data_IF_275894161002
#
_entry.id   IF_275894161002
#
_cell.length_a   1.000
_cell.length_b   1.000
_cell.length_c   1.000
_cell.angle_alpha   90.00
_cell.angle_beta   90.00
_cell.angle_gamma   90.00
#
_symmetry.space_group_name_H-M   'P 1'
#
loop_
_entity.id
_entity.type
_entity.pdbx_description
1 polymer ?
#
# COMPACT_ATOMS: atom_id res chain seq x y z
N UNK A 1 -5.85 3.01 23.30
CA UNK A 1 -5.31 2.74 24.39
C UNK A 1 -3.74 3.24 24.69
N UNK A 2 -2.87 3.03 23.77
CA UNK A 2 -1.78 3.91 23.65
C UNK A 2 -1.41 5.34 23.46
N UNK A 3 -2.54 5.36 22.15
CA UNK A 3 -2.41 7.47 22.37
C UNK A 3 -3.55 7.91 23.25
N UNK A 4 -3.99 7.48 24.00
CA UNK A 4 -4.85 8.44 25.00
C UNK A 4 -3.84 8.09 26.27
N UNK A 5 -2.88 6.91 26.71
CA UNK A 5 -1.85 7.26 27.58
C UNK A 5 -0.70 8.23 26.86
N UNK A 6 -0.65 8.47 25.71
CA UNK A 6 0.50 9.84 25.30
C UNK A 6 -0.32 10.86 25.53
N UNK A 7 -1.07 10.96 25.20
CA UNK A 7 -2.04 12.72 25.55
C UNK A 7 -2.10 12.65 26.93
N UNK A 8 -2.71 11.50 27.71
CA UNK A 8 -2.36 11.45 29.66
C UNK A 8 -1.57 11.80 29.89
N UNK A 9 0.09 11.70 29.23
CA UNK A 9 1.33 11.92 30.04
C UNK A 9 1.52 13.31 29.06
N UNK A 10 0.93 13.64 28.01
CA UNK A 10 1.23 14.78 27.54
C UNK A 10 0.78 16.01 28.39
N UNK A 11 -0.47 15.84 29.07
CA UNK A 11 -1.55 16.63 29.70
C UNK A 11 -0.79 16.87 30.54
N UNK A 12 -0.64 16.21 31.77
CA UNK A 12 -0.15 15.76 33.21
C UNK A 12 1.32 16.57 32.87
N UNK A 13 2.17 16.97 31.84
CA UNK A 13 3.04 17.88 31.67
C UNK A 13 4.81 16.54 31.74
N UNK A 14 4.28 15.81 31.57
CA UNK A 14 5.74 15.09 32.02
C UNK A 14 6.68 15.36 30.69
N UNK A 15 6.19 15.78 29.60
CA UNK A 15 7.61 16.11 28.85
C UNK A 15 7.90 17.47 28.72
N UNK A 16 7.60 18.72 29.85
CA UNK A 16 7.68 20.15 29.94
C UNK A 16 9.07 20.30 30.18
N UNK A 17 9.96 19.12 30.79
CA UNK A 17 11.57 19.23 30.51
C UNK A 17 12.24 18.44 30.59
N UNK A 18 11.62 17.77 29.51
CA UNK A 18 12.85 16.68 28.20
C UNK A 18 13.21 17.47 27.18
N UNK A 19 13.88 16.91 26.47
CA UNK A 19 14.86 17.23 25.55
C UNK A 19 14.19 17.83 24.12
N UNK A 20 14.08 18.71 23.41
CA UNK A 20 13.32 18.89 22.40
C UNK A 20 12.70 17.82 21.79
N UNK A 21 14.22 17.14 21.51
CA UNK A 21 14.05 15.56 20.23
C UNK A 21 12.98 14.72 21.31
N UNK A 22 12.56 14.08 22.36
CA UNK A 22 11.86 13.71 23.20
C UNK A 22 10.57 14.69 22.98
N UNK A 23 10.24 15.92 23.64
CA UNK A 23 9.12 16.57 23.31
C UNK A 23 8.58 16.43 21.27
N UNK A 24 9.02 16.80 20.60
CA UNK A 24 9.19 16.62 19.30
C UNK A 24 8.15 14.82 18.76
N UNK A 25 8.79 13.86 19.48
CA UNK A 25 8.26 12.25 19.35
C UNK A 25 7.44 11.78 19.84
N UNK A 26 6.90 12.63 20.96
CA UNK A 26 6.25 12.11 22.07
C UNK A 26 5.07 12.84 22.39
N UNK A 27 5.00 14.25 22.39
CA UNK A 27 4.03 15.13 22.57
C UNK A 27 3.07 14.79 21.51
N UNK A 28 1.36 14.67 21.67
CA UNK A 28 0.49 15.37 20.88
C UNK A 28 -0.08 16.48 21.07
N UNK A 29 0.30 17.12 21.54
CA UNK A 29 -0.07 18.79 21.69
C UNK A 29 0.06 19.43 20.56
N UNK A 30 1.08 19.15 19.56
CA UNK A 30 1.81 19.79 18.27
C UNK A 30 0.88 20.98 17.99
N UNK A 31 1.45 22.48 18.26
CA UNK A 31 1.26 23.43 17.25
C UNK A 31 -0.49 23.85 17.19
N UNK A 32 -1.33 23.56 18.87
CA UNK A 32 -2.75 23.24 18.70
C UNK A 32 -3.17 22.68 17.45
N UNK A 33 -2.95 21.89 16.62
CA UNK A 33 -3.42 21.23 15.47
C UNK A 33 -5.43 21.32 15.76
N UNK A 34 -5.43 20.74 16.81
CA UNK A 34 -7.15 20.43 17.60
C UNK A 34 -7.76 21.59 17.39
N UNK A 35 -7.03 22.77 18.17
CA UNK A 35 -7.90 24.23 18.13
C UNK A 35 -7.76 25.03 16.45
N UNK A 36 -6.91 24.50 16.21
CA UNK A 36 -6.78 25.80 14.97
C UNK A 36 -7.50 24.96 13.32
N UNK A 37 -7.72 23.75 13.55
CA UNK A 37 -8.39 22.87 12.80
C UNK A 37 -9.95 23.45 12.00
N UNK A 38 -10.39 23.93 11.24
CA UNK A 38 -11.70 24.43 10.99
C UNK A 38 -13.18 23.10 11.51
N UNK A 39 -13.76 22.98 11.59
CA UNK A 39 -14.79 22.10 12.28
C UNK A 39 -15.28 21.26 10.72
N UNK A 40 -15.46 21.90 9.51
CA UNK A 40 -15.36 20.86 8.55
C UNK A 40 -14.66 21.71 7.51
N UNK A 41 -13.87 21.05 6.50
CA UNK A 41 -12.97 21.33 5.69
C UNK A 41 -13.66 20.63 4.46
N UNK A 42 -13.87 20.91 3.11
CA UNK A 42 -14.66 20.35 2.10
C UNK A 42 -12.82 20.37 1.23
N UNK A 43 -13.04 19.19 0.87
CA UNK A 43 -11.31 18.61 -0.45
C UNK A 43 -12.33 19.38 -1.53
N UNK A 44 -11.70 20.07 -1.95
CA UNK A 44 -11.63 20.67 -3.44
C UNK A 44 -10.32 20.11 -4.26
N UNK A 45 -11.19 19.96 -5.56
CA UNK A 45 -10.02 19.17 -6.54
C UNK A 45 -8.97 20.38 -6.87
N UNK A 46 -7.44 20.68 -7.10
CA UNK A 46 -6.28 21.44 -7.35
C UNK A 46 -6.35 22.92 -6.21
N UNK A 47 -6.77 21.77 -5.08
CA UNK A 47 -6.31 22.83 -3.47
C UNK A 47 -5.05 23.52 -3.46
N UNK A 48 -3.84 22.29 -4.38
CA UNK A 48 -2.45 23.11 -4.16
C UNK A 48 -2.09 23.27 -5.49
N UNK A 49 -2.38 23.91 -6.13
CA UNK A 49 -2.80 24.40 -7.67
C UNK A 49 -2.58 23.24 -8.68
N UNK A 50 -2.70 23.73 -10.19
CA UNK A 50 -1.92 23.25 -10.94
C UNK A 50 -1.28 22.43 -11.19
N UNK A 51 -1.25 20.72 -12.23
CA UNK A 51 -0.11 20.00 -11.81
C UNK A 51 0.39 20.27 -12.72
N UNK A 52 2.10 20.49 -12.80
CA UNK A 52 2.76 20.90 -13.89
C UNK A 52 3.27 19.74 -14.12
N UNK A 53 3.72 19.28 -15.61
CA UNK A 53 4.38 18.15 -16.08
C UNK A 53 5.45 18.82 -16.85
N UNK A 54 6.49 17.85 -16.00
CA UNK A 54 7.57 17.46 -16.63
C UNK A 54 8.15 15.82 -17.26
N UNK A 55 8.19 16.05 -18.02
CA UNK A 55 8.71 14.48 -18.77
C UNK A 55 9.62 13.49 -18.21
N UNK A 56 10.46 14.40 -17.55
CA UNK A 56 11.77 13.60 -16.83
C UNK A 56 11.23 12.60 -15.62
N UNK A 57 10.48 14.00 -14.75
CA UNK A 57 9.86 13.56 -13.49
C UNK A 57 8.64 12.48 -13.80
N UNK A 58 8.14 12.62 -15.11
CA UNK A 58 7.12 11.95 -15.24
C UNK A 58 7.17 10.23 -14.98
N UNK A 59 8.48 10.21 -16.13
CA UNK A 59 8.97 8.81 -16.45
C UNK A 59 9.48 8.04 -15.06
N UNK A 60 9.92 8.75 -14.81
CA UNK A 60 10.83 8.26 -13.56
C UNK A 60 9.21 7.68 -12.16
N UNK A 61 8.43 8.63 -11.99
CA UNK A 61 6.94 8.25 -11.66
C UNK A 61 6.42 7.05 -11.88
N UNK A 62 6.58 6.77 -13.65
CA UNK A 62 5.56 5.45 -14.10
C UNK A 62 6.31 4.54 -13.80
N UNK A 63 7.66 4.44 -13.98
CA UNK A 63 8.63 3.20 -13.41
C UNK A 63 7.90 2.84 -11.79
N UNK A 64 7.58 3.61 -10.46
CA UNK A 64 7.13 3.39 -9.72
C UNK A 64 5.94 2.80 -9.17
N UNK A 65 5.07 3.35 -10.81
CA UNK A 65 3.60 3.05 -10.13
C UNK A 65 3.52 2.23 -11.35
N UNK A 66 4.60 1.16 -11.92
CA UNK A 66 4.18 0.14 -12.52
C UNK A 66 3.47 -0.81 -12.00
N UNK A 67 3.65 -1.18 -10.81
CA UNK A 67 2.53 -2.46 -9.59
C UNK A 67 1.34 -2.11 -9.74
N UNK A 68 0.85 -0.31 -9.55
CA UNK A 68 -0.01 -0.35 -9.55
C UNK A 68 -0.95 -0.23 -10.41
N UNK A 69 -0.74 -0.09 -12.21
CA UNK A 69 -1.01 0.51 -13.48
C UNK A 69 -2.82 0.07 -13.30
N UNK A 70 -3.51 -1.15 -12.60
CA UNK A 70 -4.33 -2.32 -12.85
C UNK A 70 -5.30 -1.01 -11.94
N UNK A 71 -5.42 0.10 -10.97
CA UNK A 71 -5.63 0.44 -10.26
C UNK A 71 -6.02 2.59 -10.83
N UNK A 72 -5.80 2.26 -12.11
CA UNK A 72 -5.36 3.66 -12.98
C UNK A 72 -6.18 5.00 -12.32
N UNK A 73 -7.46 4.68 -12.28
CA UNK A 73 -8.39 5.71 -12.60
C UNK A 73 -8.47 6.43 -11.30
N UNK A 74 -8.40 5.41 -10.51
CA UNK A 74 -8.34 5.95 -8.97
C UNK A 74 -7.33 6.46 -8.65
N UNK A 75 -6.29 6.19 -9.13
CA UNK A 75 -4.41 7.27 -8.88
C UNK A 75 -4.93 8.16 -9.76
N UNK A 76 -5.38 8.54 -10.67
CA UNK A 76 -5.57 9.41 -11.58
C UNK A 76 -6.51 11.00 -11.04
N UNK A 77 -7.37 10.28 -10.01
CA UNK A 77 -8.75 11.10 -9.23
C UNK A 77 -8.10 11.96 -7.66
N UNK A 78 -6.89 10.54 -6.77
CA UNK A 78 -6.44 10.89 -6.33
C UNK A 78 -5.39 11.75 -6.21
N UNK A 79 -3.72 12.01 -7.72
CA UNK A 79 -3.59 13.12 -8.11
C UNK A 79 -4.14 14.80 -8.25
N UNK A 80 -5.26 14.10 -8.35
CA UNK A 80 -5.95 15.43 -8.81
C UNK A 80 -6.89 16.78 -7.53
N UNK A 81 -6.69 15.48 -6.65
CA UNK A 81 -7.54 16.12 -5.26
C UNK A 81 -6.13 15.82 -4.23
N UNK A 82 -4.64 16.05 -5.07
CA UNK A 82 -3.55 16.21 -4.45
C UNK A 82 -3.03 15.45 -3.30
N UNK A 83 -3.30 13.95 -3.58
CA UNK A 83 -3.46 13.26 -2.41
C UNK A 83 -1.77 12.41 -2.59
N UNK A 84 -0.79 12.71 -1.58
CA UNK A 84 0.58 12.02 -1.78
C UNK A 84 0.92 10.77 -2.07
N UNK A 85 -0.33 9.74 -1.78
CA UNK A 85 0.09 8.70 -1.84
C UNK A 85 -1.41 7.90 -2.43
N UNK A 86 -1.11 7.24 -3.68
CA UNK A 86 -2.31 6.29 -4.22
C UNK A 86 -3.17 5.18 -3.60
N UNK A 87 -4.35 5.18 -4.07
CA UNK A 87 -4.92 3.78 -3.58
C UNK A 87 -4.97 3.13 -4.27
N UNK A 88 -4.58 1.60 -3.10
CA UNK A 88 -3.96 0.68 -3.65
C UNK A 88 -5.59 -0.13 -2.68
N UNK A 89 -5.70 -1.24 -3.12
CA UNK A 89 -6.09 -2.29 -2.40
C UNK A 89 -5.21 -2.55 -0.87
N UNK A 90 -6.34 -2.74 -0.38
CA UNK A 90 -5.59 -3.12 1.10
C UNK A 90 -5.28 -4.55 2.07
N UNK A 91 -4.43 -5.17 1.83
CA UNK A 91 -4.79 -6.51 2.32
C UNK A 91 -5.58 -7.09 3.27
N UNK A 92 -5.61 -5.70 4.34
CA UNK A 92 -6.36 -5.82 5.58
C UNK A 92 -7.63 -6.14 5.34
N UNK A 93 -8.37 -5.30 4.68
CA UNK A 93 -9.62 -5.55 4.45
C UNK A 93 -10.15 -7.19 3.54
N UNK A 94 -9.15 -7.59 2.65
CA UNK A 94 -8.90 -9.26 2.59
C UNK A 94 -9.26 -9.99 3.54
N UNK A 95 -8.28 -9.83 4.53
CA UNK A 95 -8.10 -10.54 5.99
C UNK A 95 -9.43 -10.34 6.49
N UNK A 96 -10.12 -9.58 6.49
CA UNK A 96 -11.06 -8.68 7.40
C UNK A 96 -12.46 -9.35 7.15
N UNK A 97 -12.19 -9.84 5.58
CA UNK A 97 -13.47 -9.97 4.67
C UNK A 97 -13.75 -11.53 5.36
N UNK A 98 -12.33 -12.51 4.91
CA UNK A 98 -11.61 -13.78 5.74
C UNK A 98 -12.43 -14.08 7.08
N UNK A 99 -12.64 -12.82 8.14
CA UNK A 99 -13.51 -13.44 9.40
C UNK A 99 -14.25 -12.79 9.40
N UNK A 100 -14.91 -11.93 8.81
CA UNK A 100 -16.54 -11.28 8.94
C UNK A 100 -17.34 -12.12 8.02
N UNK A 101 -17.09 -13.11 6.99
CA UNK A 101 -17.73 -13.62 6.43
C UNK A 101 -18.84 -12.90 5.10
N UNK A 102 -18.44 -11.44 5.55
CA UNK A 102 -19.49 -10.45 4.85
C UNK A 102 -18.73 -9.52 3.67
N UNK A 103 -18.87 -10.18 2.61
CA UNK A 103 -18.56 -9.54 1.34
C UNK A 103 -19.54 -8.82 0.65
N UNK A 104 -20.38 -7.94 1.36
CA UNK A 104 -21.54 -7.67 0.24
C UNK A 104 -21.14 -6.00 -0.18
N UNK A 105 -21.25 -5.64 -1.65
CA UNK A 105 -20.91 -4.30 -1.97
C UNK A 105 -22.09 -3.38 -1.25
N UNK A 106 -22.67 -3.49 -0.93
CA UNK A 106 -23.90 -2.83 -0.16
C UNK A 106 -22.87 -2.04 1.29
N UNK A 107 -22.12 -2.78 1.74
CA UNK A 107 -21.18 -2.60 3.18
C UNK A 107 -20.21 -1.78 2.82
N UNK A 108 -19.39 -2.12 1.75
CA UNK A 108 -18.39 -1.14 1.20
C UNK A 108 -18.78 -0.26 0.94
N UNK A 109 -20.14 0.28 -0.32
CA UNK A 109 -20.74 1.20 -0.41
C UNK A 109 -21.01 2.28 0.60
N UNK A 110 -21.79 1.57 1.75
CA UNK A 110 -21.82 2.30 3.24
C UNK A 110 -20.78 2.75 3.82
N UNK A 111 -19.82 1.68 4.28
CA UNK A 111 -18.51 2.32 4.43
C UNK A 111 -17.60 3.57 4.41
N UNK A 112 -17.76 3.33 2.70
CA UNK A 112 -17.36 4.41 1.64
C UNK A 112 -17.84 5.97 1.91
N UNK A 113 -19.28 5.99 2.28
CA UNK A 113 -19.89 7.33 2.22
C UNK A 113 -20.08 7.77 3.81
N UNK A 114 -19.57 6.71 5.15
CA UNK A 114 -19.51 7.27 5.97
C UNK A 114 -17.91 7.55 5.91
N UNK A 115 -16.91 7.03 5.72
CA UNK A 115 -15.46 7.54 5.32
C UNK A 115 -15.77 8.99 4.46
N UNK A 116 -16.47 9.41 3.91
CA UNK A 116 -16.22 10.46 2.79
C UNK A 116 -17.15 11.11 4.03
N UNK A 117 -18.45 11.04 4.59
CA UNK A 117 -18.60 11.77 5.71
C UNK A 117 -17.40 12.41 6.99
N UNK A 118 -16.96 11.70 7.44
CA UNK A 118 -16.13 11.58 8.38
C UNK A 118 -14.51 12.48 7.83
N UNK A 119 -14.20 12.66 6.75
CA UNK A 119 -13.32 12.96 6.07
C UNK A 119 -13.86 14.36 6.02
N UNK A 120 -14.98 15.39 6.22
CA UNK A 120 -15.45 16.52 5.83
C UNK A 120 -14.87 17.12 7.47
N UNK A 121 -14.58 16.85 8.42
CA UNK A 121 -14.23 17.28 9.57
C UNK A 121 -13.04 16.93 9.74
N UNK A 122 -12.66 19.03 9.57
CA UNK A 122 -10.89 19.01 9.57
C UNK A 122 -10.50 18.66 11.32
N UNK A 123 -11.51 18.83 12.01
CA UNK A 123 -11.24 18.23 13.59
C UNK A 123 -10.63 17.06 14.23
N UNK A 124 -11.55 16.21 12.91
CA UNK A 124 -10.84 14.29 13.60
C UNK A 124 -9.67 14.52 12.84
N UNK A 125 -9.23 14.81 11.65
CA UNK A 125 -8.07 14.83 10.93
C UNK A 125 -7.05 15.45 11.78
N UNK A 126 -6.91 16.95 12.92
CA UNK A 126 -6.06 17.13 13.45
C UNK A 126 -6.19 15.92 14.29
N UNK A 127 -6.79 15.28 14.79
CA UNK A 127 -7.08 13.86 15.91
C UNK A 127 -6.08 13.14 15.42
N UNK A 128 -6.06 12.60 14.23
CA UNK A 128 -5.08 11.90 13.47
C UNK A 128 -3.77 12.44 13.36
N UNK A 129 -3.49 13.67 12.99
CA UNK A 129 -1.93 14.31 12.81
C UNK A 129 -1.59 14.59 14.28
N UNK A 130 -2.24 13.98 15.55
CA UNK A 130 -1.91 14.78 16.71
C UNK A 130 -1.40 13.55 17.38
N UNK A 131 -0.92 12.19 16.55
CA UNK A 131 -0.50 10.69 16.87
C UNK A 131 1.00 10.92 16.88
N UNK A 132 1.39 10.42 18.29
CA UNK A 132 2.72 10.70 17.77
C UNK A 132 3.60 9.69 16.70
N UNK A 133 4.65 10.25 16.67
CA UNK A 133 5.00 9.10 15.66
C UNK A 133 5.77 7.65 15.92
N UNK A 134 6.42 7.57 16.96
CA UNK A 134 6.45 5.91 18.02
C UNK A 134 4.90 5.43 17.45
N UNK A 135 4.25 5.99 17.89
CA UNK A 135 2.92 5.00 17.90
C UNK A 135 2.34 4.56 16.06
N UNK A 136 2.49 5.17 15.72
CA UNK A 136 2.58 5.26 13.93
C UNK A 136 3.34 4.06 13.53
N UNK A 137 4.76 4.20 13.78
CA UNK A 137 5.77 3.53 13.52
C UNK A 137 5.97 2.28 13.81
N UNK A 138 5.10 1.62 14.99
CA UNK A 138 4.84 0.84 15.69
C UNK A 138 3.89 -0.50 15.08
N UNK A 139 2.87 1.00 14.60
CA UNK A 139 1.15 0.45 13.89
C UNK A 139 2.20 0.07 12.36
N UNK A 140 2.91 0.95 12.17
CA UNK A 140 3.49 0.70 10.94
C UNK A 140 4.33 -0.66 10.51
N UNK A 141 4.94 -1.16 11.49
CA UNK A 141 5.66 -2.27 11.61
C UNK A 141 4.55 -3.96 11.74
N UNK A 142 3.45 -3.92 12.63
CA UNK A 142 3.07 -4.86 12.40
C UNK A 142 2.01 -4.81 11.11
N UNK A 143 1.85 -3.77 10.26
CA UNK A 143 1.25 -4.01 8.96
C UNK A 143 1.97 -3.96 7.78
N UNK A 144 3.23 -4.08 8.21
CA UNK A 144 4.18 -4.96 7.03
C UNK A 144 4.55 -5.81 6.81
N UNK A 145 4.71 -6.08 8.27
CA UNK A 145 4.60 -7.73 8.75
C UNK A 145 3.21 -8.26 7.98
N UNK A 146 2.32 -7.84 8.48
CA UNK A 146 0.98 -8.72 7.93
C UNK A 146 0.57 -8.66 6.43
N UNK A 147 1.26 -7.80 6.14
CA UNK A 147 1.33 -7.32 4.26
C UNK A 147 2.38 -8.43 3.63
N UNK A 148 3.71 -8.33 4.29
CA UNK A 148 4.40 -9.54 3.69
C UNK A 148 3.94 -10.57 4.01
N UNK A 149 3.49 -11.40 5.15
CA UNK A 149 2.80 -12.63 5.48
C UNK A 149 2.10 -13.06 4.34
N UNK A 150 1.43 -12.28 4.19
CA UNK A 150 0.15 -12.57 3.08
C UNK A 150 0.82 -12.70 1.34
N UNK A 151 2.12 -11.93 1.51
CA UNK A 151 2.53 -11.78 0.00
C UNK A 151 2.88 -12.87 0.32
N UNK A 152 3.47 -13.66 1.18
CA UNK A 152 3.96 -15.31 1.04
C UNK A 152 2.96 -16.32 0.98
N UNK A 153 1.94 -16.08 1.84
CA UNK A 153 0.51 -17.12 1.58
C UNK A 153 0.17 -17.19 -0.10
N UNK A 154 0.52 -16.13 -0.53
CA UNK A 154 -0.04 -16.65 -2.26
C UNK A 154 1.22 -17.61 -2.69
N UNK A 155 2.21 -18.03 -2.00
CA UNK A 155 2.97 -19.40 -2.71
C UNK A 155 2.59 -20.49 -2.47
N UNK A 156 1.79 -20.30 -1.93
CA UNK A 156 0.71 -21.91 -1.36
C UNK A 156 0.12 -22.56 -2.89
N UNK A 157 -0.31 -21.45 -3.34
CA UNK A 157 -0.84 -21.37 -5.01
C UNK A 157 0.23 -22.32 -5.87
N UNK A 158 1.53 -22.51 -5.60
CA UNK A 158 2.30 -22.58 -6.69
C UNK A 158 3.01 -24.30 -5.84
N UNK A 159 3.42 -25.35 -6.87
CA UNK A 159 4.16 -26.26 -6.16
C UNK A 159 5.29 -26.05 -5.34
N UNK A 160 5.54 -25.91 -4.56
CA UNK A 160 6.31 -25.32 -3.21
C UNK A 160 7.87 -26.72 -3.21
N UNK A 161 7.41 -27.64 -3.39
CA UNK A 161 8.26 -29.04 -3.51
C UNK A 161 8.66 -29.43 -4.69
N UNK A 162 8.89 -28.44 -5.80
CA UNK A 162 9.72 -28.24 -6.97
C UNK A 162 10.71 -27.61 -6.57
N UNK A 163 12.02 -27.71 -7.21
CA UNK A 163 13.07 -27.03 -6.92
C UNK A 163 13.58 -25.94 -7.76
N UNK A 164 12.51 -26.26 -8.96
CA UNK A 164 12.70 -24.98 -9.96
C UNK A 164 11.43 -23.40 -9.11
N UNK A 165 10.43 -23.95 -8.22
CA UNK A 165 9.67 -22.61 -7.99
C UNK A 165 10.37 -22.42 -6.69
N UNK A 166 11.21 -23.30 -5.66
CA UNK A 166 12.20 -23.17 -4.87
C UNK A 166 13.09 -21.63 -5.15
N UNK A 167 13.97 -22.23 -6.28
CA UNK A 167 14.95 -21.68 -7.05
C UNK A 167 14.27 -20.28 -7.27
N UNK A 168 13.17 -20.22 -7.89
CA UNK A 168 12.81 -19.02 -8.72
C UNK A 168 12.16 -17.85 -7.54
N UNK A 169 11.72 -18.50 -6.34
CA UNK A 169 11.15 -17.72 -4.98
C UNK A 169 12.31 -17.42 -4.54
N UNK A 170 13.84 -18.03 -4.43
CA UNK A 170 14.68 -17.65 -3.40
C UNK A 170 15.48 -16.39 -3.83
N UNK A 171 15.71 -16.65 -5.64
CA UNK A 171 16.54 -15.72 -6.26
C UNK A 171 15.85 -14.70 -6.50
N UNK A 172 14.45 -14.13 -6.61
CA UNK A 172 13.89 -13.58 -6.52
C UNK A 172 14.07 -12.34 -5.34
N UNK A 173 13.81 -12.77 -4.10
CA UNK A 173 13.64 -12.29 -2.96
C UNK A 173 14.90 -11.71 -2.79
N UNK A 174 16.03 -12.71 -2.91
CA UNK A 174 17.11 -12.23 -2.87
C UNK A 174 17.61 -10.88 -3.87
N UNK A 175 17.80 -11.14 -4.50
CA UNK A 175 17.89 -10.03 -5.75
C UNK A 175 16.80 -8.50 -5.82
N UNK A 176 15.88 -9.01 -5.02
CA UNK A 176 14.71 -7.59 -4.69
C UNK A 176 15.27 -7.16 -3.33
N UNK A 177 16.10 -7.81 -2.77
CA UNK A 177 17.01 -6.86 -1.42
C UNK A 177 17.90 -6.27 -1.37
N UNK A 178 19.02 -7.65 -2.36
CA UNK A 178 20.34 -7.28 -2.76
C UNK A 178 20.85 -5.67 -3.88
N UNK A 179 19.97 -5.83 -4.94
CA UNK A 179 20.17 -4.82 -6.03
C UNK A 179 19.72 -3.71 -5.23
N UNK A 180 18.48 -3.39 -4.86
CA UNK A 180 18.01 -1.86 -4.16
C UNK A 180 19.01 -1.21 -2.86
N UNK A 181 20.06 -2.47 -2.18
CA UNK A 181 20.41 -1.77 -1.06
C UNK A 181 21.86 -1.26 -1.80
N UNK A 182 22.32 -2.05 -3.19
CA UNK A 182 23.84 -1.50 -3.68
C UNK A 182 23.28 -0.25 -4.39
N UNK A 183 21.87 -0.04 -4.98
CA UNK A 183 21.91 1.27 -5.37
C UNK A 183 22.16 2.32 -4.29
N UNK A 184 20.75 2.11 -3.16
CA UNK A 184 21.08 3.13 -1.87
C UNK A 184 22.68 3.24 -1.76
N UNK A 185 23.34 2.35 -1.27
CA UNK A 185 24.73 2.32 -0.78
C UNK A 185 25.87 3.40 -2.14
N UNK A 186 25.43 3.05 -3.47
CA UNK A 186 25.92 3.75 -4.36
C UNK A 186 26.19 5.56 -4.15
N UNK A 187 24.83 5.54 -4.82
CA UNK A 187 23.88 6.97 -4.35
C UNK A 187 24.36 7.64 -2.85
N UNK A 188 24.48 7.30 -2.18
CA UNK A 188 25.29 7.83 -0.99
C UNK A 188 26.74 8.10 -0.56
N UNK A 189 27.45 7.46 -1.40
CA UNK A 189 28.91 7.27 -1.52
C UNK A 189 28.90 8.40 -2.86
N UNK A 190 28.31 8.01 -4.02
CA UNK A 190 29.01 9.33 -4.98
C UNK A 190 27.83 10.16 -5.63
N UNK A 191 27.02 10.54 -4.32
CA UNK A 191 26.12 11.51 -5.13
C UNK A 191 25.04 11.54 -6.05
N UNK A 192 25.45 10.45 -6.63
CA UNK A 192 24.66 9.97 -8.36
C UNK A 192 24.39 8.87 -8.26
N UNK A 193 23.18 8.22 -8.94
CA UNK A 193 22.94 6.78 -9.09
C UNK A 193 23.71 6.01 -9.62
N UNK A 194 23.84 4.73 -9.42
CA UNK A 194 24.94 3.89 -10.57
C UNK A 194 24.95 4.00 -12.00
N UNK A 195 23.53 4.19 -12.64
CA UNK A 195 23.35 4.39 -14.02
C UNK A 195 23.41 6.52 -14.07
N UNK A 196 24.48 6.50 -14.83
CA UNK A 196 24.60 8.00 -14.80
C UNK A 196 25.63 8.34 -17.12
N UNK A 197 24.54 8.53 -17.16
CA UNK A 197 25.10 8.70 -18.62
C UNK A 197 24.37 10.29 -19.21
N UNK A 198 24.36 10.84 -20.51
CA UNK A 198 24.18 12.71 -20.68
C UNK A 198 22.61 12.31 -20.36
N UNK A 199 21.50 11.51 -20.41
CA UNK A 199 20.62 11.17 -20.55
C UNK A 199 19.98 11.33 -19.31
N UNK A 200 19.66 12.38 -18.83
CA UNK A 200 19.09 12.68 -17.13
C UNK A 200 17.75 12.01 -17.05
N UNK A 201 17.09 11.82 -17.64
CA UNK A 201 15.36 11.54 -17.58
C UNK A 201 15.76 9.71 -17.87
N UNK A 202 16.73 8.77 -18.55
CA UNK A 202 16.96 7.84 -18.64
C UNK A 202 17.95 7.05 -17.43
N UNK A 203 18.57 7.92 -16.66
CA UNK A 203 19.29 7.60 -15.78
C UNK A 203 18.17 8.00 -14.01
N UNK A 204 17.24 8.52 -13.94
CA UNK A 204 16.19 8.74 -13.02
C UNK A 204 15.39 7.41 -13.32
N UNK A 205 15.24 7.19 -15.06
CA UNK A 205 14.52 6.09 -14.94
C UNK A 205 14.78 4.63 -14.49
N UNK A 206 15.75 4.35 -15.03
CA UNK A 206 16.88 3.13 -14.22
C UNK A 206 16.78 3.16 -12.87
N UNK A 207 17.64 4.32 -12.59
CA UNK A 207 17.72 3.90 -11.11
C UNK A 207 16.31 3.98 -9.93
N UNK A 208 15.64 4.43 -10.34
CA UNK A 208 14.24 4.49 -9.70
C UNK A 208 13.68 2.64 -9.73
N UNK A 209 13.29 2.26 -11.38
CA UNK A 209 13.48 1.17 -10.63
C UNK A 209 14.65 -0.12 -10.60
N UNK A 210 15.23 0.02 -10.01
CA UNK A 210 16.48 -0.37 -9.46
C UNK A 210 16.94 -0.57 -7.80
N UNK A 211 16.14 0.99 -7.79
CA UNK A 211 15.75 0.97 -6.27
C UNK A 211 14.74 0.85 -5.36
N UNK A 212 13.63 0.35 -6.43
CA UNK A 212 12.68 -0.46 -5.92
C UNK A 212 12.78 -2.17 -5.92
N UNK A 213 12.58 -2.47 -4.27
CA UNK A 213 12.94 -3.70 -4.02
C UNK A 213 11.87 -5.15 -5.01
N UNK A 214 10.62 -4.22 -4.30
CA UNK A 214 9.31 -4.67 -5.39
C UNK A 214 9.65 -5.10 -6.74
N UNK A 215 9.35 -3.84 -6.96
CA UNK A 215 9.75 -4.12 -9.22
C UNK A 215 10.85 -4.78 -9.31
N UNK A 216 12.11 -4.95 -8.65
CA UNK A 216 13.30 -5.84 -8.75
C UNK A 216 12.58 -6.89 -8.83
N UNK A 217 11.97 -7.81 -7.59
CA UNK A 217 11.91 -8.87 -7.04
C UNK A 217 10.95 -9.63 -8.36
N UNK A 218 9.80 -8.33 -8.80
CA UNK A 218 9.27 -8.51 -9.81
C UNK A 218 10.14 -9.02 -10.91
N UNK A 219 10.46 -8.55 -11.33
CA UNK A 219 11.33 -8.90 -12.70
C UNK A 219 12.40 -9.84 -12.74
N UNK A 220 12.60 -9.91 -11.53
CA UNK A 220 13.83 -10.85 -11.44
C UNK A 220 12.76 -12.89 -11.58
N UNK A 221 11.62 -12.63 -10.99
CA UNK A 221 10.81 -13.90 -10.99
C UNK A 221 10.45 -13.84 -12.28
N UNK A 222 9.24 -12.67 -12.58
CA UNK A 222 8.99 -12.70 -14.19
C UNK A 222 9.74 -13.30 -15.11
N UNK A 223 11.12 -12.88 -15.08
CA UNK A 223 12.27 -13.38 -16.01
C UNK A 223 12.49 -14.46 -15.65
N UNK A 224 12.67 -15.02 -14.54
CA UNK A 224 13.58 -16.32 -14.47
C UNK A 224 11.86 -17.45 -14.88
N UNK A 225 10.83 -17.15 -14.36
CA UNK A 225 9.64 -17.86 -14.39
C UNK A 225 9.47 -18.41 -15.83
N UNK A 226 9.93 -17.28 -16.77
CA UNK A 226 9.82 -17.21 -18.12
C UNK A 226 10.66 -18.31 -18.86
N UNK A 227 12.14 -17.99 -18.19
CA UNK A 227 13.11 -18.74 -18.75
C UNK A 227 12.97 -20.15 -18.22
N UNK A 228 12.63 -20.52 -16.95
CA UNK A 228 13.24 -21.83 -16.87
C UNK A 228 12.22 -22.89 -16.74
N UNK A 229 12.21 -24.27 -17.55
CA UNK A 229 11.99 -25.15 -18.39
C UNK A 229 10.28 -25.07 -18.20
N UNK A 230 10.11 -23.95 -19.37
CA UNK A 230 8.34 -23.27 -19.59
C UNK A 230 7.40 -24.64 -19.92
N UNK A 231 7.82 -25.65 -20.73
CA UNK A 231 7.16 -26.71 -21.33
C UNK A 231 6.85 -27.90 -20.37
N UNK A 232 7.63 -28.15 -19.19
CA UNK A 232 7.30 -29.90 -18.17
C UNK A 232 6.84 -29.08 -17.18
N UNK A 233 6.95 -27.72 -16.71
CA UNK A 233 6.43 -26.79 -15.52
C UNK A 233 5.26 -26.35 -15.45
N UNK A 234 4.45 -26.45 -16.54
CA UNK A 234 3.16 -25.56 -16.36
C UNK A 234 2.08 -25.91 -15.31
N UNK A 235 2.49 -27.14 -14.60
CA UNK A 235 1.49 -28.01 -13.71
C UNK A 235 1.68 -27.07 -12.06
N UNK A 236 3.66 -26.81 -12.35
CA UNK A 236 3.46 -26.44 -10.93
C UNK A 236 3.81 -24.88 -10.91
N UNK A 237 3.19 -24.43 -12.22
CA UNK A 237 2.46 -22.84 -11.60
C UNK A 237 1.09 -22.71 -10.91
N UNK A 238 1.24 -21.21 -10.50
CA UNK A 238 -0.31 -20.75 -10.04
C UNK A 238 -1.03 -20.61 -10.71
N UNK A 239 -0.87 -20.14 -12.26
CA UNK A 239 -1.59 -20.14 -13.29
C UNK A 239 -2.71 -20.76 -13.37
N UNK A 240 -2.71 -22.77 -14.03
CA UNK A 240 -3.54 -23.42 -13.72
C UNK A 240 -4.87 -23.06 -12.54
N UNK A 241 -4.04 -22.51 -11.01
CA UNK A 241 -4.83 -21.97 -9.90
C UNK A 241 -6.05 -20.78 -9.99
N UNK A 242 -5.61 -19.78 -10.86
CA UNK A 242 -6.11 -18.49 -11.06
C UNK A 242 -6.63 -18.92 -12.55
N UNK A 243 -7.00 -19.23 -13.30
CA UNK A 243 -7.26 -19.85 -14.54
C UNK A 243 -8.95 -20.22 -14.03
N UNK A 244 -9.54 -21.10 -12.91
CA UNK A 244 -10.70 -20.85 -12.54
C UNK A 244 -11.40 -19.70 -12.32
N UNK A 245 -11.06 -18.82 -11.70
CA UNK A 245 -11.40 -17.51 -11.11
C UNK A 245 -11.45 -16.71 -12.50
N UNK A 246 -11.19 -17.02 -13.63
CA UNK A 246 -10.91 -15.73 -14.92
C UNK A 246 -12.29 -15.66 -15.43
N UNK A 247 -13.41 -16.56 -15.10
CA UNK A 247 -14.60 -16.52 -15.21
C UNK A 247 -15.55 -16.11 -14.67
N UNK A 248 -16.21 -14.79 -14.29
CA UNK A 248 -17.13 -14.78 -13.70
C UNK A 248 -18.58 -15.11 -13.44
N UNK A 249 -19.44 -15.75 -14.30
CA UNK A 249 -20.47 -16.46 -14.54
C UNK A 249 -20.48 -18.18 -14.42
N UNK A 250 -19.56 -18.42 -13.89
CA UNK A 250 -19.22 -19.89 -13.52
C UNK A 250 -19.26 -20.29 -12.16
N UNK A 251 -19.01 -19.72 -11.07
CA UNK A 251 -19.00 -19.87 -9.67
C UNK A 251 -20.25 -19.58 -8.67
N UNK A 252 -20.95 -20.81 -7.81
CA UNK A 252 -22.20 -20.53 -7.42
C UNK A 252 -21.70 -19.93 -5.89
N UNK A 253 -20.52 -20.02 -5.58
CA UNK A 253 -19.69 -19.30 -4.30
C UNK A 253 -20.05 -18.03 -4.51
N UNK A 254 -20.05 -17.03 -5.42
CA UNK A 254 -19.72 -15.98 -5.69
C UNK A 254 -21.03 -15.42 -4.97
N UNK A 255 -22.48 -16.12 -5.06
CA UNK A 255 -23.71 -15.25 -4.37
C UNK A 255 -23.43 -15.59 -3.12
N UNK A 256 -23.02 -16.79 -2.60
CA UNK A 256 -22.90 -17.16 -0.97
C UNK A 256 -21.75 -16.04 -0.35
N UNK A 257 -20.90 -15.79 -1.22
CA UNK A 257 -19.89 -14.76 -0.62
C UNK A 257 -20.47 -13.28 -0.53
N UNK A 258 -20.95 -12.90 -1.21
CA UNK A 258 -21.65 -11.40 -1.55
C UNK A 258 -23.30 -10.90 -0.17
N UNK A 259 -23.31 -12.46 0.51
CA UNK A 259 -24.41 -12.39 1.18
C UNK A 259 -24.35 -10.79 2.30
N UNK A 260 -25.44 -10.68 2.93
CA UNK A 260 -25.38 -9.55 3.82
C UNK A 260 -25.45 -10.26 5.26
N UNK A 261 -25.01 -9.48 6.41
CA UNK A 261 -24.96 -10.03 7.78
C UNK A 261 -26.76 -10.61 8.09
N UNK A 262 -26.33 -11.62 9.21
CA UNK A 262 -27.65 -12.14 9.96
C UNK A 262 -28.79 -12.52 9.00
N UNK A 263 -28.65 -12.94 7.93
CA UNK A 263 -29.81 -12.97 6.78
C UNK A 263 -30.62 -11.78 5.88
N UNK A 264 -30.38 -10.88 6.22
CA UNK A 264 -30.41 -9.32 5.78
C UNK A 264 -30.72 -9.59 4.33
N UNK A 265 -30.34 -10.47 3.61
CA UNK A 265 -30.65 -10.61 2.32
C UNK A 265 -31.95 -11.10 1.78
N UNK A 266 -32.90 -11.31 2.65
CA UNK A 266 -34.44 -11.41 2.50
C UNK A 266 -35.00 -10.27 2.76
N UNK A 267 -35.04 -9.14 3.03
CA UNK A 267 -35.25 -7.87 3.42
C UNK A 267 -34.73 -6.80 2.12
N UNK A 268 -33.13 -7.68 1.53
CA UNK A 268 -32.75 -6.64 0.29
C UNK A 268 -31.88 -7.80 -0.59
N UNK A 269 -33.02 -7.94 -1.82
CA UNK A 269 -32.48 -8.64 -2.42
C UNK A 269 -31.42 -8.27 -3.10
N UNK A 270 -30.53 -9.25 -3.55
CA UNK A 270 -29.28 -8.89 -4.48
C UNK A 270 -29.81 -8.98 -5.55
N UNK A 271 -29.31 -7.28 -6.01
CA UNK A 271 -29.25 -6.62 -7.49
C UNK A 271 -28.27 -6.90 -8.75
#
# INVERSE_FOLDING_TARGET
MIWAYAHLLTASGAYKHRPELTQYNCRTDRANLISSAPWIRIPYPLEWGAPTFDAGHAFAMMAAVLVSLIEGIGILLNGLFGTLTGSSVSVENVGLLGSTRVGSRRVIQISAGFMIFFSMFGKFGALFASIPFPVFAAAYCVLFGLVASVGLSFLQFTNMNSLRNLFITGVSLFLGFSIPEYFREYTSKALHGPTHTSAGWFNDFLNTIFFSSSTVAFIAAVFLDNTLDYKDSAKDRGMPWWAKFRTFNGDSRNEEFYTLPFNLHRFFPPS
#
